data_IF_679669732699
#
_entry.id   IF_679669732699
#
_cell.length_a   1.000
_cell.length_b   1.000
_cell.length_c   1.000
_cell.angle_alpha   90.00
_cell.angle_beta   90.00
_cell.angle_gamma   90.00
#
_symmetry.space_group_name_H-M   'P 1'
#
loop_
_entity.id
_entity.type
_entity.pdbx_description
1 polymer ?
#
# COMPACT_ATOMS: atom_id res chain seq x y z
N UNK A 1 15.09 -23.95 -31.70
CA UNK A 1 15.20 -22.80 -31.10
C UNK A 1 13.92 -22.41 -30.37
N UNK A 2 14.23 -21.73 -28.83
CA UNK A 2 13.24 -21.78 -27.76
C UNK A 2 12.29 -20.17 -28.05
N UNK A 3 11.02 -20.35 -28.43
CA UNK A 3 10.18 -18.87 -28.46
C UNK A 3 10.06 -18.62 -26.64
N UNK A 4 10.82 -17.61 -26.42
CA UNK A 4 10.81 -17.11 -25.56
C UNK A 4 9.54 -16.19 -25.67
N UNK A 5 8.99 -16.24 -24.62
CA UNK A 5 7.59 -15.79 -24.75
C UNK A 5 7.66 -14.84 -24.39
N UNK A 6 7.42 -13.37 -24.99
CA UNK A 6 7.40 -12.01 -24.46
C UNK A 6 6.28 -11.88 -23.77
N UNK A 7 6.51 -11.89 -22.91
CA UNK A 7 5.57 -11.18 -21.29
C UNK A 7 5.36 -9.61 -21.68
N UNK A 8 4.53 -8.89 -22.39
CA UNK A 8 4.77 -7.87 -22.57
C UNK A 8 4.55 -7.35 -20.86
N UNK A 9 5.12 -6.26 -21.06
CA UNK A 9 5.31 -5.28 -19.93
C UNK A 9 3.93 -4.54 -20.35
N UNK A 10 3.00 -5.19 -20.05
CA UNK A 10 2.02 -3.36 -19.87
C UNK A 10 1.79 -2.95 -19.28
N UNK A 11 1.59 -1.38 -19.86
CA UNK A 11 2.42 -0.33 -19.05
C UNK A 11 1.53 -0.23 -17.70
N UNK A 12 2.18 -0.74 -16.45
CA UNK A 12 1.89 -0.45 -15.64
C UNK A 12 0.89 1.05 -15.39
N UNK A 13 1.07 2.33 -16.19
CA UNK A 13 0.39 3.54 -15.74
C UNK A 13 -1.06 3.27 -16.88
N UNK A 14 -0.99 2.57 -18.03
CA UNK A 14 -1.68 2.46 -18.26
C UNK A 14 -3.29 1.64 -17.61
N UNK A 15 -2.67 0.97 -17.18
CA UNK A 15 -3.45 0.11 -16.04
C UNK A 15 -3.87 0.64 -14.94
N UNK A 16 -3.03 1.65 -14.34
CA UNK A 16 -3.37 2.20 -13.34
C UNK A 16 -4.42 3.28 -13.85
N UNK A 17 -4.32 3.75 -14.82
CA UNK A 17 -5.11 5.28 -15.33
C UNK A 17 -6.69 4.28 -15.47
N UNK A 18 -7.00 3.31 -16.11
CA UNK A 18 -8.21 2.52 -15.80
C UNK A 18 -8.76 1.85 -14.55
N UNK A 19 -8.01 1.53 -13.84
CA UNK A 19 -8.32 0.76 -12.60
C UNK A 19 -8.65 1.90 -11.50
N UNK A 20 -8.05 3.12 -11.69
CA UNK A 20 -8.50 4.50 -11.12
C UNK A 20 -9.74 5.03 -10.77
N UNK A 21 -10.38 5.03 -9.87
CA UNK A 21 -11.99 5.96 -9.69
C UNK A 21 -12.16 7.03 -9.08
N UNK A 22 -12.19 8.00 -9.81
CA UNK A 22 -12.49 9.05 -9.22
C UNK A 22 -13.88 9.61 -8.54
N UNK A 23 -14.74 8.55 -8.78
CA UNK A 23 -15.94 8.92 -7.93
C UNK A 23 -15.98 8.73 -6.48
N UNK A 24 -14.95 7.83 -6.21
CA UNK A 24 -14.55 7.25 -4.63
C UNK A 24 -13.96 8.02 -4.16
N UNK A 25 -14.51 8.50 -2.90
CA UNK A 25 -14.12 9.57 -1.55
C UNK A 25 -12.83 9.25 -0.80
N UNK A 26 -12.46 9.77 -0.05
CA UNK A 26 -11.30 9.75 0.74
C UNK A 26 -12.40 10.01 2.31
N UNK A 27 -12.86 9.25 2.64
CA UNK A 27 -14.12 9.36 3.60
C UNK A 27 -13.13 8.96 5.14
N UNK A 28 -12.53 8.17 5.15
CA UNK A 28 -11.95 7.61 6.27
C UNK A 28 -10.35 7.28 6.21
N UNK A 29 -9.32 7.43 7.22
CA UNK A 29 -8.14 6.62 7.20
C UNK A 29 -7.67 5.58 6.43
N UNK A 30 -6.82 5.38 5.57
CA UNK A 30 -6.57 3.99 5.28
C UNK A 30 -6.78 3.67 4.17
N UNK A 31 -7.12 5.67 2.90
CA UNK A 31 -7.64 5.15 1.70
C UNK A 31 -6.33 5.33 0.96
N UNK A 32 -6.35 4.40 -0.32
CA UNK A 32 -5.06 4.95 -1.00
C UNK A 32 -5.52 4.97 -2.26
N UNK A 33 -4.95 6.06 -2.74
CA UNK A 33 -4.91 7.23 -3.98
C UNK A 33 -3.99 7.48 -4.54
N UNK A 34 -3.70 7.59 -6.45
CA UNK A 34 -2.88 7.98 -7.12
C UNK A 34 -2.69 9.48 -6.53
N UNK A 35 -1.39 9.88 -6.33
CA UNK A 35 -0.89 11.36 -6.15
C UNK A 35 -1.01 12.05 -7.36
N UNK A 36 -0.27 10.91 -8.34
CA UNK A 36 -0.22 11.82 -10.04
C UNK A 36 -0.20 10.86 -10.60
N UNK A 37 -1.25 10.62 -12.03
CA UNK A 37 -1.01 9.72 -12.65
C UNK A 37 -0.15 9.47 -13.54
N UNK A 38 0.99 10.41 -13.56
CA UNK A 38 2.10 9.72 -14.57
C UNK A 38 3.06 9.35 -13.77
N UNK A 39 3.03 9.04 -12.64
CA UNK A 39 4.09 8.07 -11.94
C UNK A 39 3.25 7.03 -10.72
N UNK A 40 4.30 6.56 -10.35
CA UNK A 40 3.63 5.47 -9.57
C UNK A 40 3.56 6.01 -7.62
N UNK A 41 3.69 7.12 -7.93
CA UNK A 41 3.51 7.71 -6.39
C UNK A 41 2.36 7.93 -5.79
N UNK A 42 2.07 6.85 -4.57
CA UNK A 42 0.49 7.20 -4.44
C UNK A 42 0.93 7.59 -3.10
N UNK A 43 -0.64 7.90 -2.17
CA UNK A 43 -0.72 8.38 -1.09
C UNK A 43 -1.61 6.96 -0.15
N UNK A 44 -1.64 7.27 0.89
CA UNK A 44 -2.49 6.44 1.83
C UNK A 44 -2.94 7.44 2.91
N UNK A 45 -4.16 7.71 2.96
CA UNK A 45 -4.86 9.13 4.04
C UNK A 45 -4.54 8.12 5.55
N UNK A 46 -4.61 9.59 6.82
CA UNK A 46 -4.37 8.99 7.85
C UNK A 46 -5.74 9.74 8.61
N UNK A 47 -6.34 10.13 7.97
CA UNK A 47 -8.17 11.17 8.06
C UNK A 47 -9.29 11.07 6.80
N UNK A 48 -10.29 11.26 6.84
CA UNK A 48 -10.95 11.80 6.07
C UNK A 48 -9.88 12.89 5.61
N UNK A 49 -10.03 12.78 3.85
CA UNK A 49 -9.12 14.12 2.87
C UNK A 49 -10.19 14.42 2.13
N UNK A 50 -11.66 15.19 1.97
CA UNK A 50 -12.42 15.45 0.89
C UNK A 50 -11.60 16.34 -0.42
N UNK A 51 -10.52 16.73 0.57
CA UNK A 51 -10.04 17.80 0.16
C UNK A 51 -9.40 17.48 -1.20
N UNK A 52 -9.11 15.85 -1.75
CA UNK A 52 -8.09 15.16 -2.25
C UNK A 52 -9.36 14.42 -3.17
N UNK A 53 -10.69 14.53 -3.32
CA UNK A 53 -11.72 14.04 -3.84
C UNK A 53 -11.71 14.72 -5.31
N UNK A 54 -12.61 13.80 -6.37
CA UNK A 54 -12.09 14.36 -7.82
C UNK A 54 -10.68 15.36 -8.22
N UNK A 55 -9.36 14.88 -7.19
CA UNK A 55 -8.31 15.33 -7.98
C UNK A 55 -6.83 14.13 -7.72
N UNK A 56 -6.99 13.08 -7.17
CA UNK A 56 -7.07 11.67 -6.69
C UNK A 56 -7.53 10.48 -6.57
N UNK A 57 -7.53 9.57 -8.00
CA UNK A 57 -8.11 8.66 -8.18
C UNK A 57 -8.09 7.76 -7.11
N UNK A 58 -8.74 7.24 -6.33
CA UNK A 58 -8.99 6.08 -4.94
C UNK A 58 -8.78 4.65 -6.04
N UNK A 59 -7.68 4.09 -5.43
CA UNK A 59 -7.80 2.50 -5.96
C UNK A 59 -7.93 1.30 -4.82
N UNK A 60 -7.74 1.80 -3.78
CA UNK A 60 -7.82 0.50 -2.37
C UNK A 60 -7.69 1.15 -1.65
N UNK A 61 -8.09 0.27 -0.04
CA UNK A 61 -8.12 0.85 1.02
C UNK A 61 -6.98 -0.33 1.82
N UNK A 62 -6.20 -0.04 3.49
CA UNK A 62 -6.22 -0.84 3.89
C UNK A 62 -7.18 -1.29 4.52
N UNK A 63 -6.51 -2.81 4.50
CA UNK A 63 -7.98 -4.29 5.48
C UNK A 63 -7.11 -5.14 6.24
N UNK A 64 -5.66 -4.36 7.09
CA UNK A 64 -4.79 -4.59 8.03
C UNK A 64 -3.37 -3.88 8.55
N UNK A 65 -3.65 -3.52 9.42
CA UNK A 65 -1.99 -2.78 10.20
C UNK A 65 -2.33 -1.39 10.06
N UNK A 66 -3.90 -1.16 10.60
CA UNK A 66 -3.81 0.11 10.79
C UNK A 66 -3.28 0.81 12.24
N UNK A 67 -2.98 -0.27 13.32
CA UNK A 67 -1.72 0.31 14.39
C UNK A 67 -0.73 0.93 13.40
N UNK A 68 0.06 0.86 12.23
CA UNK A 68 1.10 0.82 11.86
C UNK A 68 1.03 1.87 10.78
N UNK A 69 -0.45 1.84 10.75
CA UNK A 69 -0.94 3.72 9.71
C UNK A 69 -1.33 4.57 10.65
N UNK A 70 -1.32 4.63 11.94
CA UNK A 70 -1.12 4.79 13.53
C UNK A 70 0.26 5.32 13.69
N UNK A 71 0.81 4.33 14.07
CA UNK A 71 2.57 4.91 14.34
C UNK A 71 3.15 5.80 13.00
N UNK A 72 2.66 5.64 11.86
CA UNK A 72 3.14 6.40 10.82
C UNK A 72 2.77 7.91 10.46
N UNK A 73 1.50 8.50 10.79
CA UNK A 73 0.63 9.48 10.99
C UNK A 73 1.47 10.33 12.17
N UNK A 74 1.90 9.43 13.11
CA UNK A 74 3.19 9.86 14.18
C UNK A 74 4.01 10.51 13.72
N UNK A 75 4.90 9.94 12.87
CA UNK A 75 6.16 10.90 12.20
C UNK A 75 5.70 11.74 11.74
N UNK A 76 4.62 12.36 11.14
CA UNK A 76 4.70 13.04 10.24
C UNK A 76 4.14 14.68 11.25
N UNK A 77 4.58 16.14 10.71
CA UNK A 77 4.31 16.86 11.49
C UNK A 77 3.43 18.24 10.78
N UNK A 78 3.11 19.10 10.81
CA UNK A 78 1.98 20.18 10.12
C UNK A 78 2.59 20.62 8.77
N UNK A 79 4.17 20.45 8.56
CA UNK A 79 4.39 20.94 7.43
C UNK A 79 5.09 19.56 6.83
N UNK A 80 4.76 18.77 6.82
CA UNK A 80 4.72 17.72 6.25
C UNK A 80 6.21 17.00 6.13
N UNK A 81 7.18 16.97 7.27
CA UNK A 81 8.17 16.40 7.60
C UNK A 81 7.86 14.89 8.33
N UNK A 82 9.32 14.04 8.12
CA UNK A 82 9.11 13.61 9.09
C UNK A 82 10.19 13.48 10.07
N UNK A 83 9.97 13.10 11.36
CA UNK A 83 10.67 13.47 12.54
C UNK A 83 11.59 11.69 12.49
N UNK A 84 11.76 10.73 11.58
CA UNK A 84 12.27 10.36 11.50
C UNK A 84 12.45 9.33 10.20
N UNK A 85 13.17 8.86 9.63
CA UNK A 85 12.84 8.69 7.77
C UNK A 85 11.99 6.94 7.81
N UNK A 86 11.33 7.05 7.19
CA UNK A 86 10.07 5.70 6.88
C UNK A 86 10.52 5.57 5.72
N UNK A 87 10.46 4.25 5.19
CA UNK A 87 11.22 3.05 4.11
C UNK A 87 10.09 2.31 3.89
N UNK A 88 9.80 2.05 2.98
CA UNK A 88 8.87 0.75 2.54
C UNK A 88 10.59 -0.43 2.34
N UNK A 89 10.48 -1.35 3.33
CA UNK A 89 11.49 -2.47 2.98
C UNK A 89 11.22 -3.37 2.72
N UNK A 90 9.69 -3.77 2.31
CA UNK A 90 9.78 -5.36 1.23
C UNK A 90 8.34 -4.69 0.82
N UNK A 91 8.26 -5.21 -0.24
CA UNK A 91 6.02 -5.65 -0.58
C UNK A 91 5.94 -7.06 -1.50
N UNK A 92 4.93 -6.91 -1.61
CA UNK A 92 4.70 -7.73 -2.63
C UNK A 92 2.67 -8.32 -2.82
N UNK A 93 2.29 -9.32 -3.76
CA UNK A 93 0.99 -9.91 -3.44
C UNK A 93 0.93 -10.98 -2.74
N UNK A 94 -0.47 -11.26 -2.34
CA UNK A 94 -1.17 -12.43 -1.28
C UNK A 94 -1.52 -13.27 -2.58
N UNK A 95 -0.78 -14.72 -2.39
CA UNK A 95 -1.22 -15.69 -3.89
C UNK A 95 -3.14 -15.93 -3.50
N UNK A 96 -3.47 -15.94 -4.46
CA UNK A 96 -5.03 -16.27 -4.30
C UNK A 96 -4.78 -17.64 -3.78
N UNK A 97 -6.31 -17.74 -2.83
CA UNK A 97 -7.08 -19.07 -1.56
C UNK A 97 -6.07 -19.18 -0.76
N UNK A 98 -5.19 -17.78 -0.34
CA UNK A 98 -4.40 -17.58 0.81
C UNK A 98 -5.41 -17.09 1.71
N UNK A 99 -5.47 -17.25 2.99
CA UNK A 99 -6.11 -16.52 3.98
C UNK A 99 -5.01 -15.61 4.43
N UNK A 100 -5.86 -14.22 4.57
CA UNK A 100 -4.91 -12.60 4.79
C UNK A 100 -4.24 -12.97 6.05
N UNK A 101 -4.83 -13.48 6.73
CA UNK A 101 -4.41 -13.42 8.48
C UNK A 101 -2.95 -14.13 8.75
N UNK A 102 -3.15 -15.41 7.62
CA UNK A 102 -1.86 -16.86 7.89
C UNK A 102 -1.01 -16.38 7.33
N UNK A 103 -1.35 -15.15 6.05
CA UNK A 103 0.04 -15.38 5.34
C UNK A 103 0.51 -13.81 6.29
N UNK A 104 0.17 -12.54 6.81
CA UNK A 104 0.30 -12.10 7.86
C UNK A 104 1.26 -12.15 9.02
N UNK A 105 0.76 -12.76 9.97
CA UNK A 105 1.20 -13.40 11.04
C UNK A 105 2.82 -14.04 10.34
N UNK A 106 2.67 -14.86 9.48
CA UNK A 106 4.50 -15.12 8.93
C UNK A 106 5.16 -14.38 8.61
N UNK A 107 4.90 -12.98 8.36
CA UNK A 107 6.00 -11.80 8.19
C UNK A 107 5.69 -11.30 9.20
N UNK A 108 5.04 -11.14 10.35
CA UNK A 108 4.77 -10.33 11.35
C UNK A 108 6.28 -11.10 12.56
N UNK A 109 6.17 -11.79 12.10
CA UNK A 109 7.25 -12.97 13.01
C UNK A 109 8.37 -12.42 12.72
N UNK A 110 9.57 -12.46 13.65
CA UNK A 110 11.03 -11.81 13.68
C UNK A 110 11.45 -13.48 12.37
N UNK A 111 12.78 -12.55 12.01
CA UNK A 111 13.23 -13.18 11.05
C UNK A 111 14.54 -14.76 11.86
N UNK A 112 15.14 -13.43 13.19
CA UNK A 112 15.81 -14.26 14.10
C UNK A 112 14.93 -14.19 15.29
N UNK A 113 14.78 -15.61 15.74
CA UNK A 113 13.72 -15.18 17.24
C UNK A 113 14.39 -14.53 18.17
N UNK A 114 15.96 -14.26 18.41
CA UNK A 114 16.97 -13.74 18.95
C UNK A 114 17.37 -12.38 18.79
N UNK A 115 16.64 -12.02 17.80
CA UNK A 115 16.53 -10.56 17.60
C UNK A 115 16.17 -9.44 18.10
N UNK A 116 16.49 -9.11 19.30
CA UNK A 116 16.39 -8.20 19.84
C UNK A 116 15.86 -6.50 19.19
N UNK A 117 15.13 -5.93 18.84
CA UNK A 117 14.71 -4.81 18.45
C UNK A 117 13.72 -4.50 17.26
N UNK A 118 13.52 -5.50 16.28
CA UNK A 118 12.25 -4.61 15.14
C UNK A 118 11.21 -5.34 14.92
N UNK A 119 10.33 -4.95 15.54
CA UNK A 119 8.77 -5.47 15.35
C UNK A 119 8.60 -5.28 13.95
N UNK A 120 9.22 -6.26 13.50
CA UNK A 120 8.69 -6.23 12.08
C UNK A 120 7.03 -5.65 11.39
N UNK A 121 6.14 -4.78 10.98
CA UNK A 121 5.06 -4.33 10.55
C UNK A 121 4.52 -4.06 9.75
N UNK A 122 3.73 -5.21 9.57
CA UNK A 122 2.98 -5.29 7.95
C UNK A 122 1.61 -4.64 7.78
N UNK A 123 1.47 -3.88 6.59
CA UNK A 123 0.34 -3.09 6.53
C UNK A 123 0.04 -3.96 5.10
N UNK A 124 -1.71 -4.29 5.02
CA UNK A 124 -2.03 -4.90 3.84
C UNK A 124 -3.10 -3.63 3.61
N UNK A 125 -2.76 -3.95 1.66
CA UNK A 125 -4.60 -3.11 0.98
C UNK A 125 -4.71 -4.22 0.13
N UNK A 126 -6.32 -3.72 0.02
CA UNK A 126 -6.89 -4.27 -1.43
C UNK A 126 -6.98 -4.01 -2.08
N UNK A 127 -6.94 -3.87 -3.32
CA UNK A 127 -7.17 -2.97 -4.52
C UNK A 127 -8.47 -3.22 -4.82
N UNK A 128 -9.27 -2.04 -5.21
CA UNK A 128 -11.45 -2.53 -5.70
C UNK A 128 -11.75 -3.43 -6.57
N UNK A 129 -10.25 -3.69 -7.32
CA UNK A 129 -10.58 -4.81 -8.22
C UNK A 129 -9.14 -5.73 -8.53
N UNK A 130 -9.38 -7.20 -8.34
CA UNK A 130 -8.94 -8.33 -8.14
C UNK A 130 -7.13 -8.42 -7.58
N UNK A 131 -6.38 -7.66 -6.80
CA UNK A 131 -5.30 -7.90 -6.25
C UNK A 131 -5.19 -7.11 -5.12
N UNK A 132 -4.40 -7.97 -4.22
CA UNK A 132 -4.09 -7.79 -2.53
C UNK A 132 -2.74 -7.21 -2.36
N UNK A 133 -2.35 -6.67 -1.54
CA UNK A 133 -0.59 -6.11 -1.82
C UNK A 133 -0.84 -5.97 -0.48
N UNK A 134 1.18 -5.97 -0.20
CA UNK A 134 1.69 -5.53 0.95
C UNK A 134 2.66 -5.04 1.13
N UNK A 135 2.51 -3.89 2.24
CA UNK A 135 4.02 -3.14 2.94
C UNK A 135 4.33 -3.14 4.39
N UNK A 136 5.87 -3.74 3.60
CA UNK A 136 6.35 -3.58 5.52
C UNK A 136 7.48 -2.52 5.58
N UNK A 137 7.34 -2.46 6.90
CA UNK A 137 8.56 -1.38 7.24
C UNK A 137 9.88 -2.29 8.17
#
# INVERSE_FOLDING_TARGET
MEGVSSHTRENVYSRVEQEANWSLPHLNPGVLSLRDLRSSRFQITFRKAEELDGWHAVFGKVVYGFDLLKVLSEQGNTNGELKQPVAITTGGAIPAGTHPRDYLKKLEQPEDPEAHGYNKKVMRYSSTYRHTGLIGH
#
